data_IF_660613171196
#
_entry.id   IF_660613171196
#
_cell.length_a   1.000
_cell.length_b   1.000
_cell.length_c   1.000
_cell.angle_alpha   90.00
_cell.angle_beta   90.00
_cell.angle_gamma   90.00
#
_symmetry.space_group_name_H-M   'P 1'
#
loop_
_entity.id
_entity.type
_entity.pdbx_description
1 polymer ?
#
# COMPACT_ATOMS: atom_id res chain seq x y z
N UNK A 1 25.23 53.35 -16.58
CA UNK A 1 25.15 52.01 -17.25
C UNK A 1 24.39 51.22 -15.97
N UNK A 2 23.56 51.34 -15.86
CA UNK A 2 22.40 50.57 -14.60
C UNK A 2 21.79 49.53 -15.18
N UNK A 3 21.95 48.42 -14.65
CA UNK A 3 21.77 47.14 -15.04
C UNK A 3 20.90 46.75 -14.03
N UNK A 4 19.48 46.81 -14.72
CA UNK A 4 18.30 46.59 -13.98
C UNK A 4 18.20 45.10 -13.59
N UNK A 5 17.51 44.67 -12.44
CA UNK A 5 17.34 43.14 -11.80
C UNK A 5 16.42 42.88 -11.89
N UNK A 6 15.39 42.23 -12.59
CA UNK A 6 13.99 42.01 -13.14
C UNK A 6 13.72 41.25 -12.10
N UNK A 7 12.50 41.44 -11.28
CA UNK A 7 12.14 40.87 -10.17
C UNK A 7 10.98 39.41 -10.65
N UNK A 8 11.39 38.69 -10.32
CA UNK A 8 10.86 37.23 -10.47
C UNK A 8 9.32 36.71 -10.21
N UNK A 9 8.77 36.41 -11.05
CA UNK A 9 7.01 36.63 -10.57
C UNK A 9 6.87 35.61 -9.70
N UNK A 10 6.07 36.51 -8.59
CA UNK A 10 5.67 35.42 -7.45
C UNK A 10 4.09 34.39 -8.50
N UNK A 11 4.30 33.75 -8.46
CA UNK A 11 3.17 32.21 -8.81
C UNK A 11 2.17 32.84 -7.32
N UNK A 12 0.48 33.19 -7.80
CA UNK A 12 -0.37 33.12 -7.02
C UNK A 12 -0.67 31.61 -6.15
N UNK A 13 -0.53 31.74 -5.14
CA UNK A 13 -1.02 30.82 -4.19
C UNK A 13 -2.70 30.69 -4.32
N UNK A 14 -2.96 29.69 -5.16
CA UNK A 14 -4.73 29.88 -5.59
C UNK A 14 -5.29 28.80 -3.73
N UNK A 15 -5.83 29.82 -3.21
CA UNK A 15 -6.36 29.21 -1.99
C UNK A 15 -7.75 28.73 -2.48
N UNK A 16 -7.99 28.27 -2.87
CA UNK A 16 -9.37 26.96 -2.36
C UNK A 16 -9.80 26.88 -1.36
N UNK A 17 -10.86 27.51 -0.69
CA UNK A 17 -11.22 27.27 0.26
C UNK A 17 -12.58 26.14 0.01
N UNK A 18 -12.92 24.75 0.74
CA UNK A 18 -13.99 24.03 0.14
C UNK A 18 -14.11 23.21 1.82
N UNK A 19 -15.51 23.58 2.41
CA UNK A 19 -15.91 22.93 3.58
C UNK A 19 -15.30 21.72 3.68
N UNK A 20 -14.63 21.62 5.07
CA UNK A 20 -13.71 20.16 5.33
C UNK A 20 -14.56 20.01 6.39
N UNK A 21 -14.81 18.63 6.75
CA UNK A 21 -15.10 17.96 7.91
C UNK A 21 -13.76 18.34 8.83
N UNK A 22 -13.20 19.29 10.09
CA UNK A 22 -12.20 19.57 10.74
C UNK A 22 -11.29 18.47 11.40
N UNK A 23 -10.89 17.03 10.79
CA UNK A 23 -9.71 16.43 10.98
C UNK A 23 -8.39 17.05 10.79
N UNK A 24 -7.95 17.42 11.79
CA UNK A 24 -6.94 18.30 11.89
C UNK A 24 -5.65 17.17 12.12
N UNK A 25 -4.50 17.02 11.15
CA UNK A 25 -3.63 15.92 11.07
C UNK A 25 -2.45 16.60 11.34
N UNK A 26 -1.70 16.11 12.40
CA UNK A 26 -0.25 16.15 12.89
C UNK A 26 0.38 16.57 11.49
N UNK A 27 1.51 17.34 11.92
CA UNK A 27 2.55 18.04 11.12
C UNK A 27 3.16 16.47 10.67
N UNK A 28 3.89 15.22 11.49
CA UNK A 28 4.03 13.94 10.75
C UNK A 28 2.73 13.35 9.72
N UNK A 29 1.46 13.48 9.85
CA UNK A 29 0.60 13.13 9.45
C UNK A 29 0.76 13.97 7.92
N UNK A 30 0.20 15.08 7.90
CA UNK A 30 0.34 15.77 6.91
C UNK A 30 1.20 16.10 5.84
N UNK A 31 2.56 15.93 6.14
CA UNK A 31 4.13 15.60 5.46
C UNK A 31 4.37 14.16 4.69
N UNK A 32 3.48 13.51 5.22
CA UNK A 32 3.31 11.99 4.40
C UNK A 32 2.23 12.12 3.26
N UNK A 33 0.73 13.00 3.58
CA UNK A 33 -0.05 13.03 2.66
C UNK A 33 0.33 13.73 1.64
N UNK A 34 1.25 14.73 1.60
CA UNK A 34 1.58 15.95 0.95
C UNK A 34 2.85 15.09 0.06
N UNK A 35 3.41 13.76 0.21
CA UNK A 35 4.40 13.16 -0.09
C UNK A 35 6.01 13.99 0.46
N UNK A 36 6.01 14.78 1.50
CA UNK A 36 7.62 14.96 1.97
C UNK A 36 8.24 14.61 2.61
N UNK A 37 9.20 13.81 2.18
CA UNK A 37 10.17 12.67 2.53
C UNK A 37 10.44 13.56 3.80
N UNK A 38 10.97 14.33 3.86
CA UNK A 38 12.29 15.21 4.25
C UNK A 38 11.98 15.91 5.59
N UNK A 39 10.69 16.62 5.83
CA UNK A 39 9.94 16.62 6.49
C UNK A 39 9.19 15.38 7.70
N UNK A 40 9.01 14.38 7.01
CA UNK A 40 8.51 13.15 7.39
C UNK A 40 9.54 12.47 8.40
N UNK A 41 10.56 12.39 8.19
CA UNK A 41 11.87 11.65 8.59
C UNK A 41 12.37 12.98 9.77
N UNK A 42 12.32 13.99 9.75
CA UNK A 42 12.46 15.08 10.94
C UNK A 42 11.23 14.59 11.52
N UNK A 43 10.29 14.83 11.59
CA UNK A 43 9.37 14.87 12.47
C UNK A 43 9.21 13.19 13.17
N UNK A 44 9.28 12.26 11.94
CA UNK A 44 9.32 10.67 12.64
C UNK A 44 10.53 10.88 14.05
N UNK A 45 11.65 11.52 13.76
CA UNK A 45 13.11 11.34 14.59
C UNK A 45 12.95 12.72 15.92
N UNK A 46 12.48 13.75 15.39
CA UNK A 46 11.49 14.74 16.43
C UNK A 46 10.58 13.62 18.10
N UNK A 47 9.68 12.93 17.11
CA UNK A 47 8.46 12.44 17.78
C UNK A 47 9.28 11.41 18.97
N UNK A 48 10.28 10.86 17.78
CA UNK A 48 10.95 9.69 19.33
C UNK A 48 11.83 9.90 20.23
N UNK A 49 12.39 11.38 19.64
CA UNK A 49 13.12 12.11 20.64
C UNK A 49 12.61 12.78 22.00
N UNK A 50 11.05 13.21 21.30
CA UNK A 50 10.67 13.41 22.52
C UNK A 50 9.05 12.11 23.05
N UNK A 51 9.96 11.46 22.95
CA UNK A 51 9.25 9.85 23.84
C UNK A 51 7.98 9.37 23.50
N UNK A 52 7.45 10.04 21.75
CA UNK A 52 6.15 9.04 21.33
C UNK A 52 7.04 7.73 21.02
N UNK A 53 5.97 6.98 21.77
CA UNK A 53 5.78 5.52 21.34
C UNK A 53 5.98 5.07 19.85
N UNK A 54 6.54 4.29 19.53
CA UNK A 54 6.30 4.01 17.57
C UNK A 54 5.61 3.19 17.58
N UNK A 55 4.35 2.92 18.09
CA UNK A 55 3.09 2.23 18.06
C UNK A 55 2.44 3.45 17.85
N UNK A 56 2.33 4.18 18.19
CA UNK A 56 1.35 5.52 18.92
C UNK A 56 1.58 6.40 17.41
N UNK A 57 2.79 6.53 16.92
CA UNK A 57 3.18 6.93 15.37
C UNK A 57 2.63 6.18 14.28
N UNK A 58 2.71 4.91 14.52
CA UNK A 58 2.23 3.99 12.99
C UNK A 58 0.75 4.36 12.77
N UNK A 59 0.17 3.75 14.40
CA UNK A 59 -1.33 3.73 14.34
C UNK A 59 -2.18 5.06 13.72
N UNK A 60 -1.84 6.06 14.76
CA UNK A 60 -2.67 7.55 14.56
C UNK A 60 -1.94 8.56 14.16
N UNK A 61 -0.51 8.31 13.36
CA UNK A 61 -0.04 9.03 12.25
C UNK A 61 -0.36 8.72 11.01
N UNK A 62 0.79 7.69 10.58
CA UNK A 62 1.09 6.93 9.60
C UNK A 62 0.14 6.38 8.86
N UNK A 63 -1.08 5.43 9.73
CA UNK A 63 -1.96 4.24 8.91
C UNK A 63 -3.49 5.79 8.64
N UNK A 64 -3.35 6.62 9.57
CA UNK A 64 -4.38 7.86 9.16
C UNK A 64 -4.26 8.44 7.96
N UNK A 65 -3.11 9.18 7.81
CA UNK A 65 -2.24 9.51 6.73
C UNK A 65 -2.52 8.50 5.54
N UNK A 66 -2.38 7.59 5.31
CA UNK A 66 -2.00 6.67 4.04
C UNK A 66 -3.83 6.12 3.96
N UNK A 67 -4.73 6.74 4.92
CA UNK A 67 -5.70 5.94 4.92
C UNK A 67 -6.61 7.55 4.09
N UNK A 68 -5.85 8.57 4.32
CA UNK A 68 -6.30 9.73 3.94
C UNK A 68 -6.03 9.98 2.31
N UNK A 69 -4.84 9.71 1.81
CA UNK A 69 -4.31 9.59 0.83
C UNK A 69 -4.90 8.80 0.19
N UNK A 70 -5.78 7.54 0.21
CA UNK A 70 -6.31 6.54 -0.33
C UNK A 70 -7.75 7.32 -0.55
N UNK A 71 -8.50 7.90 0.09
CA UNK A 71 -9.72 8.72 -0.12
C UNK A 71 -9.38 9.93 -0.84
N UNK A 72 -8.03 10.14 -0.92
CA UNK A 72 -7.88 11.81 -1.89
C UNK A 72 -7.76 11.15 -3.35
N UNK A 73 -7.32 9.97 -3.30
CA UNK A 73 -7.36 9.10 -4.55
C UNK A 73 -8.87 8.80 -5.20
N UNK A 74 -9.12 8.00 -4.66
CA UNK A 74 -10.85 7.64 -5.07
C UNK A 74 -11.45 8.70 -5.23
N UNK A 75 -11.16 9.74 -4.86
CA UNK A 75 -12.12 11.41 -5.06
C UNK A 75 -11.68 12.10 -6.03
N UNK A 76 -10.38 11.39 -6.63
CA UNK A 76 -9.70 12.08 -7.81
C UNK A 76 -8.96 13.36 -7.77
N UNK A 77 -8.82 13.44 -6.09
CA UNK A 77 -8.30 14.70 -5.74
C UNK A 77 -6.35 14.53 -6.08
N UNK A 78 -6.11 12.91 -5.40
CA UNK A 78 -4.75 12.73 -5.95
C UNK A 78 -5.14 11.76 -7.33
N UNK A 79 -3.62 11.61 -7.88
CA UNK A 79 -3.01 10.74 -9.18
C UNK A 79 -1.99 9.96 -8.55
N UNK A 80 -1.87 8.23 -9.55
CA UNK A 80 -0.53 7.99 -9.36
C UNK A 80 0.51 8.72 -8.57
N UNK A 81 0.84 9.68 -8.85
CA UNK A 81 2.32 10.51 -8.98
C UNK A 81 2.20 10.64 -7.14
N UNK A 82 0.93 10.86 -7.07
CA UNK A 82 0.73 11.57 -5.41
C UNK A 82 0.86 10.43 -4.40
N UNK A 83 0.20 9.11 -5.18
CA UNK A 83 -0.02 7.95 -4.43
C UNK A 83 1.89 7.23 -3.96
N UNK A 84 2.14 7.86 -4.72
CA UNK A 84 3.92 7.25 -4.57
C UNK A 84 4.75 8.00 -3.94
N UNK A 85 4.49 9.37 -4.45
CA UNK A 85 5.52 10.41 -3.09
C UNK A 85 4.97 10.57 -2.08
N UNK A 86 3.89 10.25 -1.62
CA UNK A 86 3.03 9.59 -0.35
C UNK A 86 3.84 8.02 0.56
N UNK A 87 3.34 7.16 -0.54
CA UNK A 87 3.67 5.66 -0.12
C UNK A 87 5.17 5.56 0.18
N UNK A 88 6.09 6.61 -0.49
CA UNK A 88 7.82 6.89 -0.31
C UNK A 88 7.83 7.10 0.69
N UNK A 89 7.36 8.41 1.08
CA UNK A 89 7.40 9.05 2.62
C UNK A 89 7.01 7.92 3.85
N UNK A 90 6.07 7.29 3.88
CA UNK A 90 5.51 6.46 4.51
C UNK A 90 6.19 5.55 4.76
N UNK A 91 7.01 5.05 3.83
CA UNK A 91 7.85 3.71 3.45
C UNK A 91 9.32 4.11 4.26
N UNK A 92 10.18 5.47 4.33
CA UNK A 92 10.97 6.01 4.93
C UNK A 92 10.61 6.00 6.49
N UNK A 93 9.29 6.38 6.84
CA UNK A 93 9.39 6.48 8.37
C UNK A 93 9.40 4.62 8.71
N UNK A 94 8.52 4.39 8.25
CA UNK A 94 8.66 2.93 8.92
C UNK A 94 10.03 2.33 8.64
N UNK A 95 10.29 2.35 7.99
CA UNK A 95 12.20 1.85 8.01
C UNK A 95 13.04 2.03 9.35
N UNK A 96 12.59 3.23 9.83
CA UNK A 96 12.84 4.04 11.31
C UNK A 96 12.23 2.78 11.95
N UNK A 97 10.95 2.56 11.99
CA UNK A 97 9.90 2.86 12.98
C UNK A 97 10.28 0.73 13.13
N UNK A 98 10.16 0.27 12.29
CA UNK A 98 10.31 -1.50 12.08
C UNK A 98 11.17 -1.78 13.04
N UNK A 99 12.33 -1.80 13.35
CA UNK A 99 13.08 -1.91 14.14
C UNK A 99 12.83 -2.10 15.90
N UNK A 100 12.40 -0.88 15.94
CA UNK A 100 11.64 -0.27 17.19
C UNK A 100 10.34 -1.61 17.54
N UNK A 101 9.72 -1.33 16.77
CA UNK A 101 8.45 -2.23 16.77
C UNK A 101 8.68 -3.22 17.07
N UNK A 102 10.03 -3.96 16.59
CA UNK A 102 9.86 -5.63 16.59
C UNK A 102 10.05 -6.58 18.18
N UNK A 103 9.85 -5.34 19.25
CA UNK A 103 10.30 -5.95 20.62
C UNK A 103 8.81 -5.63 21.40
N UNK A 104 8.13 -4.17 20.71
CA UNK A 104 7.00 -3.85 21.79
C UNK A 104 5.50 -4.63 21.20
N UNK A 105 5.25 -6.21 20.87
CA UNK A 105 3.76 -7.07 20.73
C UNK A 105 3.12 -6.10 19.59
N UNK A 106 3.55 -4.78 19.22
CA UNK A 106 2.19 -4.79 18.38
C UNK A 106 2.14 -5.30 16.79
N UNK A 107 0.71 -5.88 17.25
CA UNK A 107 0.12 -6.39 15.84
C UNK A 107 0.00 -5.66 14.92
N UNK A 108 0.33 -6.84 13.45
CA UNK A 108 -0.37 -5.99 12.11
C UNK A 108 -1.42 -6.63 12.12
N UNK A 109 -2.42 -5.95 11.18
CA UNK A 109 -3.68 -6.20 11.06
C UNK A 109 -3.62 -7.51 10.55
N UNK A 110 -2.62 -8.26 9.54
CA UNK A 110 -2.77 -9.66 9.00
C UNK A 110 -1.18 -9.43 7.90
N UNK A 111 -1.29 -10.43 7.52
CA UNK A 111 -0.01 -10.70 6.45
C UNK A 111 -0.64 -11.04 5.11
N UNK A 112 0.16 -9.85 4.13
CA UNK A 112 -0.36 -10.33 2.94
C UNK A 112 0.92 -10.44 2.16
N UNK A 113 0.83 -11.46 1.36
CA UNK A 113 1.79 -12.24 0.39
C UNK A 113 1.74 -11.45 -1.09
N UNK A 114 2.21 -10.52 -1.74
CA UNK A 114 2.02 -10.07 -2.98
C UNK A 114 3.33 -10.45 -4.07
N UNK A 115 2.32 -10.59 -5.24
CA UNK A 115 3.67 -10.61 -6.23
C UNK A 115 3.41 -10.63 -7.52
N UNK A 116 3.74 -10.68 -8.67
CA UNK A 116 3.36 -11.33 -10.64
C UNK A 116 3.18 -12.18 -10.56
N UNK A 117 2.42 -12.62 -11.28
CA UNK A 117 2.16 -14.01 -11.43
C UNK A 117 3.34 -14.64 -12.51
N UNK A 118 3.86 -15.48 -12.98
CA UNK A 118 4.61 -16.83 -13.87
C UNK A 118 4.57 -16.03 -15.23
N UNK A 119 5.67 -15.74 -15.60
CA UNK A 119 5.78 -14.84 -17.37
C UNK A 119 5.27 -13.52 -17.21
N UNK A 120 4.84 -12.84 -16.05
CA UNK A 120 4.58 -11.37 -16.46
C UNK A 120 6.01 -10.43 -15.23
N UNK A 121 5.96 -9.58 -15.64
CA UNK A 121 7.19 -9.15 -15.46
C UNK A 121 6.72 -7.50 -15.33
N UNK A 122 5.93 -7.09 -15.01
CA UNK A 122 5.53 -5.73 -14.72
C UNK A 122 4.93 -5.56 -13.05
N UNK A 123 5.60 -4.83 -12.84
CA UNK A 123 5.88 -4.20 -11.19
C UNK A 123 5.29 -2.65 -10.35
N UNK A 124 5.37 -1.86 -11.49
CA UNK A 124 4.40 -0.60 -11.09
C UNK A 124 3.39 -0.60 -10.33
N UNK A 125 2.38 -1.37 -10.46
CA UNK A 125 1.05 -1.20 -10.17
C UNK A 125 1.53 -2.06 -8.86
N UNK A 126 1.95 -3.47 -9.00
CA UNK A 126 2.33 -4.15 -7.65
C UNK A 126 2.95 -3.33 -6.72
N UNK A 127 4.13 -2.48 -6.73
CA UNK A 127 4.78 -2.29 -6.11
C UNK A 127 3.57 -1.10 -5.09
N UNK A 128 2.89 -0.31 -5.92
CA UNK A 128 2.36 0.46 -5.11
C UNK A 128 1.18 -0.11 -4.27
N UNK A 129 0.55 -1.03 -4.72
CA UNK A 129 -0.64 -1.83 -4.22
C UNK A 129 0.44 -2.61 -2.84
N UNK A 130 1.11 -2.86 -2.62
CA UNK A 130 2.54 -3.22 -1.99
C UNK A 130 2.83 -1.98 -0.87
N UNK A 131 3.19 -1.07 -1.47
CA UNK A 131 3.43 0.04 -0.31
C UNK A 131 2.03 0.46 0.18
N UNK A 132 0.73 0.85 -0.16
CA UNK A 132 -0.79 1.43 0.30
C UNK A 132 -0.55 0.38 0.84
N UNK A 133 -0.53 -1.12 1.22
CA UNK A 133 -0.64 -2.55 2.20
C UNK A 133 0.01 -1.97 3.45
N UNK A 134 1.13 -1.77 3.23
CA UNK A 134 2.29 -1.85 4.47
C UNK A 134 1.89 -0.25 5.29
N UNK A 135 1.08 0.61 4.27
CA UNK A 135 0.67 2.24 4.99
C UNK A 135 -0.73 2.06 5.44
N UNK A 136 -1.53 0.80 5.55
CA UNK A 136 -2.62 0.28 5.31
C UNK A 136 -2.66 -1.04 6.96
N UNK A 137 -1.11 -0.79 7.18
CA UNK A 137 -1.20 -1.48 8.44
C UNK A 137 -0.86 -3.11 8.23
N UNK A 138 -0.49 -3.40 7.23
CA UNK A 138 -0.40 -5.25 6.99
C UNK A 138 1.10 -5.26 7.28
N UNK A 139 1.96 -6.72 7.08
CA UNK A 139 2.70 -7.09 7.11
C UNK A 139 2.71 -7.08 5.52
N UNK A 140 3.71 -6.61 4.63
CA UNK A 140 3.86 -7.32 3.40
C UNK A 140 5.07 -7.93 2.78
N UNK A 141 4.48 -9.08 2.47
CA UNK A 141 5.46 -9.45 1.44
C UNK A 141 6.22 -9.58 0.54
N UNK A 142 6.66 -9.05 -0.20
CA UNK A 142 6.87 -8.73 -1.76
C UNK A 142 7.31 -10.17 -2.37
N UNK A 143 6.98 -11.20 -3.26
CA UNK A 143 7.86 -11.96 -3.84
C UNK A 143 8.56 -11.49 -5.17
N UNK A 144 8.28 -10.33 -5.44
CA UNK A 144 8.97 -9.81 -6.79
C UNK A 144 7.83 -10.03 -8.04
N UNK A 145 8.58 -10.19 -9.22
CA UNK A 145 7.78 -10.84 -10.56
C UNK A 145 8.06 -11.82 -11.20
N UNK A 146 7.43 -12.36 -12.18
CA UNK A 146 7.31 -14.24 -12.38
C UNK A 146 7.49 -14.76 -11.38
N UNK A 147 6.63 -14.81 -10.64
CA UNK A 147 6.45 -16.15 -9.29
C UNK A 147 5.25 -17.48 -9.62
N UNK A 148 6.30 -18.34 -9.39
CA UNK A 148 5.52 -19.10 -9.66
C UNK A 148 4.41 -19.59 -8.06
N UNK A 149 3.45 -20.75 -8.79
CA UNK A 149 2.37 -20.67 -8.44
C UNK A 149 3.05 -21.56 -7.25
N UNK A 150 4.15 -22.28 -7.27
CA UNK A 150 4.60 -22.90 -5.70
C UNK A 150 5.33 -22.32 -4.74
N UNK A 151 5.86 -20.98 -5.70
CA UNK A 151 6.44 -19.97 -4.65
C UNK A 151 4.85 -19.34 -3.89
N UNK A 152 4.12 -19.34 -4.67
CA UNK A 152 2.84 -18.08 -3.79
C UNK A 152 2.73 -19.19 -2.48
N UNK A 153 2.01 -20.83 -2.85
CA UNK A 153 1.67 -21.31 -1.96
C UNK A 153 3.23 -21.56 -0.67
N UNK A 154 4.26 -21.84 -0.84
CA UNK A 154 4.94 -21.84 -0.07
C UNK A 154 5.07 -20.51 0.78
N UNK A 155 4.95 -19.20 0.52
CA UNK A 155 4.94 -18.08 0.74
C UNK A 155 3.66 -18.30 1.76
N UNK A 156 2.43 -18.74 1.46
CA UNK A 156 1.17 -18.87 2.10
C UNK A 156 1.16 -19.72 3.21
N UNK A 157 1.99 -20.61 3.19
CA UNK A 157 2.40 -21.79 4.10
C UNK A 157 2.44 -21.82 5.64
N UNK A 158 3.68 -20.41 5.22
CA UNK A 158 4.36 -20.32 6.79
C UNK A 158 3.77 -19.31 7.61
N UNK A 159 2.63 -18.71 7.14
CA UNK A 159 1.74 -18.12 8.34
C UNK A 159 -0.02 -18.62 7.91
N UNK A 160 -0.44 -19.13 8.46
CA UNK A 160 -2.09 -19.09 8.43
C UNK A 160 -2.68 -17.63 8.33
N UNK A 161 -3.86 -17.42 7.36
CA UNK A 161 -4.72 -16.27 7.76
C UNK A 161 -3.42 -15.44 6.91
N UNK A 162 -2.62 -15.63 5.96
CA UNK A 162 -2.39 -15.01 4.74
C UNK A 162 -3.04 -14.56 4.07
N UNK A 163 -2.95 -13.28 3.42
CA UNK A 163 -3.76 -12.68 2.18
C UNK A 163 -2.54 -13.20 1.48
N UNK A 164 -2.99 -13.85 -0.05
CA UNK A 164 -2.39 -13.73 -1.51
C UNK A 164 -2.54 -12.94 -2.78
N UNK A 165 -1.74 -11.94 -2.66
CA UNK A 165 -2.28 -10.95 -3.99
C UNK A 165 -1.43 -10.83 -5.21
N UNK A 166 -2.01 -10.77 -6.05
CA UNK A 166 -1.59 -11.51 -7.10
C UNK A 166 -1.70 -10.35 -8.38
N UNK A 167 -0.64 -10.02 -9.11
CA UNK A 167 -0.97 -8.96 -9.99
C UNK A 167 -0.76 -9.49 -11.36
N UNK A 168 -1.49 -9.13 -12.71
CA UNK A 168 -0.95 -9.85 -13.97
C UNK A 168 -1.31 -8.32 -14.87
N UNK A 169 -0.49 -7.94 -15.43
CA UNK A 169 -0.46 -6.89 -16.76
C UNK A 169 -0.88 -7.36 -18.35
N UNK A 170 -0.61 -9.03 -18.27
CA UNK A 170 -1.26 -9.16 -19.93
C UNK A 170 -2.45 -10.40 -19.52
N UNK A 171 -2.88 -10.29 -20.67
CA UNK A 171 -4.23 -11.56 -20.68
C UNK A 171 -3.40 -12.38 -20.77
N UNK A 172 -2.28 -13.21 -21.21
CA UNK A 172 -1.87 -14.36 -21.73
C UNK A 172 -1.34 -14.53 -20.25
N UNK A 173 -1.03 -13.93 -19.04
CA UNK A 173 -0.29 -14.32 -17.79
C UNK A 173 -1.51 -14.23 -16.76
N UNK A 174 -2.69 -13.99 -16.75
CA UNK A 174 -4.08 -13.91 -16.21
C UNK A 174 -4.47 -15.39 -16.26
N UNK A 175 -4.04 -16.31 -17.17
CA UNK A 175 -4.23 -18.07 -16.88
C UNK A 175 -3.66 -18.74 -15.01
N UNK A 176 -2.28 -17.86 -15.12
CA UNK A 176 -1.66 -18.08 -14.04
C UNK A 176 -1.89 -18.19 -12.48
N UNK A 177 -3.03 -17.03 -12.95
CA UNK A 177 -3.17 -16.82 -11.08
C UNK A 177 -4.55 -17.84 -10.78
N UNK A 178 -5.06 -18.18 -11.64
CA UNK A 178 -5.89 -20.08 -11.51
C UNK A 178 -4.71 -20.80 -11.22
N UNK A 179 -3.69 -20.88 -11.80
CA UNK A 179 -3.11 -22.13 -11.29
C UNK A 179 -2.00 -21.63 -10.18
N UNK A 180 -2.24 -20.76 -9.26
CA UNK A 180 -2.00 -20.29 -8.63
C UNK A 180 -2.92 -20.79 -7.07
N UNK A 181 -4.26 -20.65 -7.39
CA UNK A 181 -5.11 -21.01 -6.63
C UNK A 181 -5.55 -22.40 -6.82
N UNK A 182 -4.93 -23.46 -7.75
CA UNK A 182 -5.53 -24.62 -7.52
C UNK A 182 -4.13 -25.51 -7.20
N UNK A 183 -2.86 -24.48 -6.85
CA UNK A 183 -1.90 -25.23 -5.66
C UNK A 183 -1.92 -25.04 -4.79
N UNK A 184 -2.73 -23.95 -4.18
CA UNK A 184 -3.02 -23.64 -2.96
C UNK A 184 -4.38 -24.77 -2.25
N UNK A 185 -5.20 -24.67 -3.57
CA UNK A 185 -5.86 -26.20 -2.94
C UNK A 185 -5.99 -27.07 -3.04
N UNK A 186 -4.75 -27.69 -4.18
CA UNK A 186 -4.34 -28.88 -3.69
C UNK A 186 -3.68 -29.42 -2.16
N UNK A 187 -3.35 -27.96 -2.32
CA UNK A 187 -2.39 -28.05 -1.08
C UNK A 187 -2.96 -27.83 0.58
N UNK A 188 -4.28 -27.98 0.83
CA UNK A 188 -5.27 -27.00 1.52
C UNK A 188 -5.29 -25.92 2.03
N UNK A 189 -4.64 -25.39 1.33
CA UNK A 189 -4.19 -23.63 1.93
C UNK A 189 -5.12 -22.68 1.79
N UNK A 190 -6.36 -22.98 1.32
CA UNK A 190 -7.44 -22.35 0.49
C UNK A 190 -8.47 -22.00 2.38
N UNK A 191 -8.25 -22.78 2.89
CA UNK A 191 -9.11 -22.93 4.40
C UNK A 191 -8.48 -22.26 5.48
N UNK A 192 -7.37 -21.57 5.07
CA UNK A 192 -6.40 -20.79 5.55
C UNK A 192 -6.21 -19.46 5.57
N UNK A 193 -6.17 -19.31 3.68
CA UNK A 193 -5.83 -17.96 3.46
C UNK A 193 -6.56 -17.95 2.14
N UNK A 194 -6.55 -16.24 2.36
CA UNK A 194 -7.62 -15.91 1.36
C UNK A 194 -6.55 -15.14 -0.10
N UNK A 195 -7.74 -15.09 -1.22
CA UNK A 195 -6.46 -14.79 -2.48
C UNK A 195 -7.62 -13.72 -3.11
N UNK A 196 -7.14 -12.44 -3.25
CA UNK A 196 -7.32 -11.26 -4.24
C UNK A 196 -6.45 -10.97 -5.34
N UNK A 197 -7.20 -10.56 -6.39
CA UNK A 197 -6.43 -10.39 -7.84
C UNK A 197 -6.74 -8.73 -7.98
N UNK A 198 -5.57 -8.48 -8.72
CA UNK A 198 -5.77 -7.20 -9.91
C UNK A 198 -5.24 -6.91 -10.84
N UNK A 199 -4.51 -5.87 -11.42
CA UNK A 199 -4.10 -5.55 -12.54
C UNK A 199 -5.39 -5.03 -14.00
N UNK A 200 -4.32 -4.51 -14.98
CA UNK A 200 -5.33 -3.71 -15.44
C UNK A 200 -6.31 -4.58 -16.64
N UNK A 201 -5.80 -5.86 -16.97
CA UNK A 201 -6.87 -6.50 -17.51
C UNK A 201 -7.87 -7.63 -16.95
N UNK A 202 -7.46 -7.61 -15.33
CA UNK A 202 -8.19 -8.22 -14.75
C UNK A 202 -9.50 -7.60 -14.20
N UNK A 203 -10.26 -8.51 -13.98
CA UNK A 203 -11.76 -8.30 -13.71
C UNK A 203 -12.32 -9.03 -12.30
N UNK A 204 -13.78 -8.09 -12.03
CA UNK A 204 -14.24 -8.73 -10.82
C UNK A 204 -14.99 -10.51 -11.36
N UNK A 205 -15.51 -10.82 -12.65
CA UNK A 205 -16.17 -11.17 -13.53
C UNK A 205 -15.18 -12.67 -13.40
N UNK A 206 -13.69 -12.17 -13.83
CA UNK A 206 -12.42 -13.73 -13.51
C UNK A 206 -12.06 -13.78 -12.22
N UNK A 207 -12.16 -13.10 -11.30
CA UNK A 207 -12.20 -13.53 -10.04
C UNK A 207 -12.73 -14.48 -9.53
N UNK A 208 -14.18 -14.61 -9.83
CA UNK A 208 -15.03 -15.35 -9.47
C UNK A 208 -15.29 -16.98 -10.21
N UNK A 209 -15.04 -15.93 -11.91
CA UNK A 209 -14.43 -17.47 -12.71
C UNK A 209 -13.78 -18.13 -12.09
N UNK A 210 -12.11 -17.68 -11.40
CA UNK A 210 -10.90 -18.52 -10.98
C UNK A 210 -11.16 -19.01 -9.81
N UNK A 211 -12.10 -18.70 -9.18
CA UNK A 211 -12.41 -18.84 -7.40
C UNK A 211 -11.49 -17.91 -6.57
N UNK A 212 -11.08 -16.62 -7.03
CA UNK A 212 -10.47 -15.62 -5.75
C UNK A 212 -11.73 -15.16 -5.04
N UNK A 213 -11.25 -14.45 -3.98
CA UNK A 213 -12.00 -14.20 -2.69
C UNK A 213 -12.37 -12.81 -2.91
N UNK A 214 -11.62 -12.00 -3.96
CA UNK A 214 -11.62 -11.05 -4.31
C UNK A 214 -10.94 -9.96 -5.40
N UNK A 215 -11.25 -9.17 -6.01
CA UNK A 215 -11.08 -7.85 -6.98
C UNK A 215 -10.94 -6.84 -6.06
N UNK A 216 -9.36 -5.99 -6.92
CA UNK A 216 -9.50 -4.39 -6.68
C UNK A 216 -9.10 -3.86 -8.00
N UNK A 217 -9.69 -3.00 -8.10
CA UNK A 217 -8.98 -1.98 -9.84
C UNK A 217 -8.01 -1.49 -9.22
N UNK A 218 -7.78 -0.78 -8.06
CA UNK A 218 -6.63 0.29 -7.54
C UNK A 218 -5.79 -0.20 -6.58
N UNK A 219 -5.44 0.35 -6.31
CA UNK A 219 -4.02 0.29 -4.64
C UNK A 219 -5.08 0.66 -3.85
N UNK A 220 -5.86 1.76 -3.47
CA UNK A 220 -6.27 1.94 -2.35
C UNK A 220 -7.35 0.82 -2.13
N UNK A 221 -8.90 0.19 -3.41
CA UNK A 221 -9.62 -0.77 -3.03
C UNK A 221 -9.05 -1.62 -2.51
N UNK A 222 -7.56 -1.91 -3.21
CA UNK A 222 -7.00 -2.95 -2.42
C UNK A 222 -6.41 -3.41 -0.60
N UNK A 223 -6.19 -2.09 -0.25
CA UNK A 223 -6.26 -1.98 1.30
C UNK A 223 -7.49 -2.41 2.11
N UNK A 224 -8.92 -1.61 1.39
CA UNK A 224 -10.09 -1.59 1.80
C UNK A 224 -10.16 -3.73 1.81
N UNK A 225 -9.97 -3.73 0.54
CA UNK A 225 -10.79 -5.10 0.16
C UNK A 225 -9.43 -6.49 1.16
N UNK A 226 -8.24 -5.90 0.95
CA UNK A 226 -7.47 -6.58 2.57
C UNK A 226 -7.90 -6.24 3.55
N UNK A 227 -8.29 -5.82 4.11
CA UNK A 227 -9.26 -5.55 5.59
C UNK A 227 -10.35 -6.24 6.13
N UNK A 228 -10.97 -6.00 5.10
CA UNK A 228 -12.30 -7.41 4.73
C UNK A 228 -12.65 -8.52 4.99
N UNK A 229 -10.66 -9.01 4.85
CA UNK A 229 -10.62 -10.38 5.89
C UNK A 229 -10.09 -10.66 6.78
N UNK A 230 -9.97 -9.81 7.42
CA UNK A 230 -9.11 -9.56 8.82
C UNK A 230 -10.28 -9.36 9.77
N UNK A 231 -11.92 -9.07 9.47
CA UNK A 231 -12.58 -8.40 10.53
C UNK A 231 -14.01 -7.42 10.06
#
# INVERSE_FOLDING_TARGET
MSYNRGRCSQFPLIQKGFGMSNTEFSTLAQSIIDGDLDTTLEEVQRSLAEGVSPQVMMEEHLIRAMSEVGRLFEEGEYFVPELMISARAMQAAMKILNPLLAGSGVQKIGRVVIGTVKGDFHDIGKNLVAAMLEGGGFEVVDLGVDVSPEKFAEAARQQPGTVVAMSALLTTTMPQMKNVIDRMEAEGLRSTSKVMIGGAPVTDEFAKKIGADGYSDNASTAVTLAKSFFG
#
